data_IF_756257079209
#
_entry.id   IF_756257079209
#
_cell.length_a   1.000
_cell.length_b   1.000
_cell.length_c   1.000
_cell.angle_alpha   90.00
_cell.angle_beta   90.00
_cell.angle_gamma   90.00
#
_symmetry.space_group_name_H-M   'P 1'
#
loop_
_entity.id
_entity.type
_entity.pdbx_description
1 polymer ?
#
# COMPACT_ATOMS: atom_id res chain seq x y z
N UNK A 1 -3.73 2.29 -7.94
CA UNK A 1 -2.88 2.42 -6.40
C UNK A 1 -2.16 1.20 -6.83
N UNK A 2 -0.70 1.63 -7.11
CA UNK A 2 0.34 0.20 -6.65
C UNK A 2 0.61 0.19 -5.32
N UNK A 3 0.58 -0.18 -4.64
CA UNK A 3 0.99 -0.56 -2.93
C UNK A 3 2.52 -0.62 -3.43
N UNK A 4 3.13 0.14 -2.20
CA UNK A 4 4.49 -0.54 -1.72
C UNK A 4 4.68 -1.16 -0.74
N UNK A 5 3.73 -1.51 0.63
CA UNK A 5 4.12 -2.36 1.26
C UNK A 5 4.98 -1.35 2.88
N UNK A 6 5.10 -0.03 2.46
CA UNK A 6 5.81 1.01 2.94
C UNK A 6 5.07 1.97 3.94
N UNK A 7 4.90 2.12 5.02
CA UNK A 7 4.49 3.30 5.88
C UNK A 7 5.07 4.59 6.27
N UNK A 8 5.31 6.01 5.61
CA UNK A 8 6.07 6.74 6.36
C UNK A 8 4.86 7.50 7.36
N UNK A 9 6.04 7.82 8.52
CA UNK A 9 5.56 8.47 9.40
C UNK A 9 5.47 10.27 9.52
N UNK A 10 4.62 10.70 10.17
CA UNK A 10 4.26 12.38 9.68
C UNK A 10 5.84 13.24 9.96
N UNK A 11 6.05 13.35 8.56
CA UNK A 11 6.90 14.41 8.30
C UNK A 11 8.28 13.58 8.15
N UNK A 12 8.24 12.37 8.19
CA UNK A 12 9.30 11.95 7.45
C UNK A 12 9.66 12.03 6.06
N UNK A 13 10.92 12.10 5.65
CA UNK A 13 11.28 12.00 4.33
C UNK A 13 11.83 10.89 3.72
N UNK A 14 11.26 10.85 2.39
CA UNK A 14 11.10 9.57 1.99
C UNK A 14 11.64 10.39 0.18
N UNK A 15 13.45 9.32 0.37
CA UNK A 15 14.03 9.35 -0.90
C UNK A 15 13.02 8.49 -2.37
N UNK A 16 13.21 8.77 -3.46
CA UNK A 16 12.93 7.89 -4.08
C UNK A 16 13.28 8.24 -5.70
N UNK A 17 14.38 7.47 -6.45
CA UNK A 17 14.38 7.33 -7.53
C UNK A 17 13.61 6.65 -8.32
N UNK A 18 13.17 7.21 -9.43
CA UNK A 18 12.05 7.27 -10.91
C UNK A 18 13.38 6.66 -11.69
N UNK A 19 13.28 5.61 -12.99
CA UNK A 19 14.11 5.55 -14.16
C UNK A 19 12.84 5.56 -15.09
N UNK A 20 13.60 5.86 -16.71
CA UNK A 20 13.25 6.14 -17.00
C UNK A 20 12.80 7.45 -17.57
N UNK A 21 12.00 8.33 -18.22
CA UNK A 21 11.39 9.32 -18.86
C UNK A 21 9.93 10.18 -18.38
N UNK A 22 9.57 9.60 -17.91
CA UNK A 22 8.12 10.08 -17.86
C UNK A 22 7.54 10.18 -15.93
N UNK A 23 6.77 11.07 -15.86
CA UNK A 23 6.72 11.62 -14.64
C UNK A 23 5.11 10.82 -14.18
N UNK A 24 5.37 10.24 -13.07
CA UNK A 24 4.76 9.05 -12.24
C UNK A 24 3.74 10.24 -10.53
N UNK A 25 3.00 10.00 -10.30
CA UNK A 25 2.40 10.13 -9.24
C UNK A 25 2.55 9.18 -7.61
N UNK A 26 2.99 9.72 -6.69
CA UNK A 26 3.11 9.02 -5.56
C UNK A 26 2.30 9.26 -4.64
N UNK A 27 1.52 8.98 -4.07
CA UNK A 27 0.72 9.17 -2.57
C UNK A 27 1.01 8.48 -1.73
N UNK A 28 0.62 9.61 -0.35
CA UNK A 28 1.13 9.21 1.03
C UNK A 28 -0.27 9.64 1.92
N UNK A 29 -0.85 8.47 2.22
CA UNK A 29 -2.14 7.81 2.94
C UNK A 29 -2.88 7.22 2.29
N UNK A 30 -4.23 6.67 2.76
CA UNK A 30 -5.22 6.26 2.38
C UNK A 30 -6.19 6.33 2.52
N UNK A 31 -7.12 6.88 1.48
CA UNK A 31 -8.61 7.39 1.25
C UNK A 31 -9.37 6.14 2.01
N UNK A 32 -10.60 7.12 3.01
CA UNK A 32 -11.75 6.19 3.61
C UNK A 32 -10.58 5.14 4.53
N UNK A 33 -9.33 5.07 4.97
CA UNK A 33 -8.24 4.87 5.80
C UNK A 33 -7.74 5.83 7.07
N UNK A 34 -7.44 6.69 6.46
CA UNK A 34 -6.82 7.43 7.15
C UNK A 34 -7.20 9.79 6.95
N UNK A 35 -8.55 9.35 6.25
CA UNK A 35 -9.24 10.50 5.67
C UNK A 35 -10.69 9.93 5.74
N UNK A 36 -11.07 11.06 6.44
CA UNK A 36 -13.04 10.52 5.99
C UNK A 36 -13.55 11.11 5.04
N UNK A 37 -14.50 10.94 4.16
CA UNK A 37 -14.44 11.45 2.98
C UNK A 37 -14.87 13.11 3.00
N UNK A 38 -14.61 13.94 4.13
CA UNK A 38 -14.21 14.96 4.26
C UNK A 38 -12.97 15.91 4.11
N UNK A 39 -12.09 14.93 4.53
CA UNK A 39 -10.69 14.86 5.02
C UNK A 39 -9.60 14.63 3.68
N UNK A 40 -9.84 14.32 2.35
CA UNK A 40 -9.18 13.66 1.14
C UNK A 40 -7.75 14.85 1.13
N UNK A 41 -7.71 16.08 2.05
CA UNK A 41 -6.69 16.90 2.22
C UNK A 41 -5.67 16.47 3.24
N UNK A 42 -5.69 15.49 3.72
CA UNK A 42 -4.83 14.31 4.19
C UNK A 42 -3.87 13.79 3.76
N UNK A 43 -4.84 13.45 2.76
CA UNK A 43 -4.16 12.74 1.62
C UNK A 43 -2.98 13.39 0.92
N UNK A 44 -1.60 13.12 1.02
CA UNK A 44 -1.18 13.84 -0.10
C UNK A 44 -0.64 13.13 -1.39
N UNK A 45 -0.81 14.29 -2.37
CA UNK A 45 0.32 13.66 -3.92
C UNK A 45 1.11 14.12 -4.34
N UNK A 46 2.05 13.65 -4.62
CA UNK A 46 3.44 14.56 -5.16
C UNK A 46 3.49 14.00 -6.67
N UNK A 47 3.59 15.30 -7.73
CA UNK A 47 4.51 14.20 -9.10
C UNK A 47 6.04 14.01 -8.67
N UNK A 48 6.41 13.04 -9.23
CA UNK A 48 7.60 12.49 -9.72
C UNK A 48 8.01 12.86 -10.92
N UNK A 49 9.24 13.44 -10.87
CA UNK A 49 10.35 13.27 -11.92
C UNK A 49 10.93 12.79 -11.79
N UNK A 50 11.78 11.88 -13.35
CA UNK A 50 12.51 11.33 -13.45
C UNK A 50 13.94 11.27 -12.97
N UNK A 51 14.75 10.34 -12.46
CA UNK A 51 15.57 10.57 -11.08
C UNK A 51 15.14 10.82 -9.89
N UNK A 52 16.05 11.39 -9.01
CA UNK A 52 15.74 11.41 -7.43
C UNK A 52 14.77 12.27 -7.04
N UNK A 53 13.96 12.29 -6.73
CA UNK A 53 13.02 12.98 -5.62
C UNK A 53 12.79 12.27 -4.10
N UNK A 54 13.12 13.90 -3.60
CA UNK A 54 12.50 13.96 -2.25
C UNK A 54 11.32 14.42 -1.63
N UNK A 55 10.55 13.43 -0.85
CA UNK A 55 9.13 14.28 -0.35
C UNK A 55 9.11 14.43 0.82
N UNK A 56 7.41 14.55 1.56
CA UNK A 56 7.27 14.40 2.71
C UNK A 56 6.37 15.02 2.95
N UNK A 57 5.57 13.83 3.70
CA UNK A 57 3.79 14.22 3.87
C UNK A 57 3.61 14.50 5.68
N UNK A 58 3.43 15.74 6.13
CA UNK A 58 2.85 15.69 7.23
C UNK A 58 2.05 14.87 8.43
N UNK A 59 1.02 14.42 8.00
CA UNK A 59 0.22 13.24 8.24
C UNK A 59 0.96 11.52 7.83
N UNK A 60 2.15 11.65 6.85
CA UNK A 60 2.61 10.14 7.13
C UNK A 60 1.12 9.54 6.24
N UNK A 61 1.44 8.19 5.94
CA UNK A 61 0.12 7.34 5.65
C UNK A 61 1.59 6.05 5.08
N UNK A 62 0.41 4.71 4.10
CA UNK A 62 0.80 4.33 3.19
C UNK A 62 1.39 4.63 1.75
N UNK A 63 2.07 4.65 1.25
CA UNK A 63 3.20 4.79 0.03
C UNK A 63 2.34 4.00 -0.83
N UNK A 64 2.10 4.95 -1.52
CA UNK A 64 1.11 4.37 -3.03
C UNK A 64 2.00 4.78 -4.33
N UNK A 65 2.47 4.15 -5.56
CA UNK A 65 2.79 4.86 -7.14
C UNK A 65 1.23 4.53 -7.80
N UNK A 66 1.37 5.47 -8.49
CA UNK A 66 0.16 5.48 -9.49
C UNK A 66 0.96 6.34 -11.09
N UNK A 67 1.01 5.49 -11.67
CA UNK A 67 1.22 5.57 -13.24
C UNK A 67 -0.17 6.09 -13.65
N UNK A 68 -0.37 6.62 -14.69
CA UNK A 68 -1.30 7.39 -15.32
C UNK A 68 -1.05 6.80 -17.19
N UNK A 69 0.33 6.51 -17.24
CA UNK A 69 0.21 6.07 -18.61
C UNK A 69 -0.65 4.91 -19.21
N UNK A 70 -1.16 4.78 -20.76
CA UNK A 70 -2.17 3.56 -20.75
C UNK A 70 -0.89 2.30 -21.13
N UNK A 71 0.29 2.70 -21.08
CA UNK A 71 0.63 1.52 -21.10
C UNK A 71 2.67 1.53 -20.88
N UNK A 72 3.23 0.23 -21.01
CA UNK A 72 4.69 0.51 -20.27
C UNK A 72 5.03 0.27 -18.86
N UNK A 73 6.07 -0.23 -18.10
CA UNK A 73 6.55 -0.29 -16.63
C UNK A 73 7.45 0.79 -17.10
N UNK A 74 7.36 1.38 -15.76
CA UNK A 74 8.15 2.17 -14.94
C UNK A 74 8.40 1.80 -13.30
N UNK A 75 10.03 2.00 -13.06
CA UNK A 75 10.99 0.83 -12.24
C UNK A 75 10.97 2.60 -11.08
N UNK A 76 10.55 2.59 -10.21
CA UNK A 76 10.80 2.92 -9.34
C UNK A 76 11.98 2.71 -8.41
N UNK A 77 12.14 3.24 -7.19
CA UNK A 77 13.26 2.31 -5.98
C UNK A 77 13.02 3.30 -4.62
N UNK A 78 12.65 3.12 -3.90
CA UNK A 78 12.72 3.80 -2.40
C UNK A 78 13.98 3.81 -1.90
N UNK A 79 14.95 4.65 -1.85
CA UNK A 79 15.82 4.87 -1.26
C UNK A 79 16.07 4.92 -0.01
N UNK A 80 15.30 5.83 0.86
CA UNK A 80 15.55 6.34 2.16
C UNK A 80 14.33 6.55 2.60
N UNK A 81 13.87 6.39 3.68
CA UNK A 81 12.89 6.28 4.48
C UNK A 81 11.52 5.09 4.52
N UNK A 82 10.50 5.10 5.08
CA UNK A 82 9.82 3.92 5.10
C UNK A 82 10.07 3.33 6.22
N UNK A 83 8.94 2.52 6.57
CA UNK A 83 9.05 1.65 7.82
C UNK A 83 7.87 0.29 6.84
N UNK A 84 8.58 -0.75 6.83
CA UNK A 84 7.74 -1.89 6.26
C UNK A 84 6.56 -2.29 7.30
N UNK A 85 5.27 -2.27 6.62
CA UNK A 85 4.26 -2.83 6.79
C UNK A 85 3.24 -3.84 6.28
N UNK A 86 2.68 -4.90 7.28
CA UNK A 86 2.01 -5.95 6.30
C UNK A 86 1.51 -5.99 5.03
N UNK A 87 2.15 -6.58 4.20
CA UNK A 87 2.07 -6.40 2.74
C UNK A 87 1.31 -7.51 2.37
N UNK A 88 0.54 -8.10 2.08
CA UNK A 88 0.07 -9.69 1.69
C UNK A 88 -0.23 -9.55 -0.13
N UNK A 89 0.60 -10.33 -0.62
CA UNK A 89 0.11 -10.44 -2.09
C UNK A 89 -0.40 -11.66 -2.73
N UNK A 90 -1.83 -11.75 -3.70
CA UNK A 90 -1.91 -13.22 -3.71
C UNK A 90 -0.98 -13.70 -5.07
N UNK A 91 -0.60 -15.28 -4.59
CA UNK A 91 -0.05 -15.76 -5.39
C UNK A 91 1.79 -15.40 -5.36
N UNK A 92 2.02 -14.82 -4.24
CA UNK A 92 3.21 -14.13 -3.75
C UNK A 92 3.34 -15.35 -2.59
N UNK A 93 2.10 -14.45 -1.71
CA UNK A 93 1.94 -15.05 -0.19
C UNK A 93 1.24 -16.45 0.25
N UNK A 94 1.36 -16.84 1.50
CA UNK A 94 0.59 -17.98 2.09
C UNK A 94 -0.21 -17.19 3.56
N UNK A 95 -1.61 -18.15 3.76
CA UNK A 95 -1.87 -17.57 5.08
C UNK A 95 -1.02 -17.66 6.28
N UNK A 96 0.12 -18.69 6.17
CA UNK A 96 1.07 -18.48 7.14
C UNK A 96 2.22 -17.54 7.51
N UNK A 97 2.41 -16.82 6.12
CA UNK A 97 3.27 -15.61 5.61
C UNK A 97 2.17 -14.16 6.68
N UNK A 98 0.91 -14.19 6.16
CA UNK A 98 0.62 -13.00 6.46
C UNK A 98 0.13 -13.26 8.42
N UNK A 99 0.20 -14.90 8.90
CA UNK A 99 0.71 -14.57 10.42
C UNK A 99 1.60 -14.21 10.40
N UNK A 100 3.00 -14.69 9.75
CA UNK A 100 4.63 -14.18 10.53
C UNK A 100 4.45 -12.65 10.05
N UNK A 101 3.69 -12.14 9.20
CA UNK A 101 3.77 -10.34 8.77
C UNK A 101 3.47 -9.94 9.94
N UNK A 102 1.86 -10.07 10.56
CA UNK A 102 1.48 -9.22 11.65
C UNK A 102 2.36 -9.58 12.92
N UNK A 103 2.32 -10.89 13.14
CA UNK A 103 3.83 -10.61 14.53
C UNK A 103 5.15 -10.39 14.53
N UNK A 104 5.60 -10.18 13.21
CA UNK A 104 6.89 -9.11 12.60
C UNK A 104 6.51 -8.34 13.27
N UNK A 105 5.66 -7.00 12.67
CA UNK A 105 5.36 -5.90 12.55
C UNK A 105 3.65 -5.55 13.64
N UNK A 106 3.82 -6.02 14.78
CA UNK A 106 2.51 -5.92 15.90
C UNK A 106 1.87 -4.61 15.91
N UNK A 107 2.61 -3.13 15.68
CA UNK A 107 2.14 -1.92 15.89
C UNK A 107 1.75 -1.48 14.46
N UNK A 108 2.13 -1.97 13.21
CA UNK A 108 1.60 -1.53 12.04
C UNK A 108 0.15 -0.89 12.07
N UNK A 109 0.84 0.13 11.39
CA UNK A 109 -0.47 0.85 11.14
C UNK A 109 -1.56 0.65 10.43
N UNK A 110 -1.05 -0.36 9.23
CA UNK A 110 -2.10 -1.32 8.16
C UNK A 110 -1.79 -2.03 7.83
N UNK A 111 -2.48 -3.24 7.50
CA UNK A 111 -2.42 -3.72 6.21
C UNK A 111 -2.96 -3.86 5.12
N UNK A 112 -2.38 -4.16 3.95
CA UNK A 112 -2.52 -4.46 2.89
C UNK A 112 -3.19 -5.67 2.49
N UNK A 113 -3.68 -6.23 1.39
CA UNK A 113 -4.08 -7.31 1.26
C UNK A 113 -4.48 -6.83 -0.70
N UNK A 114 -3.35 -7.70 -1.13
CA UNK A 114 -3.43 -7.38 -2.92
C UNK A 114 -3.74 -8.10 -3.06
N UNK A 115 -4.99 -8.45 -4.09
CA UNK A 115 -5.44 -9.10 -5.26
C UNK A 115 -5.09 -8.85 -6.33
N UNK A 116 -5.70 -9.57 -7.70
CA UNK A 116 -5.46 -9.45 -9.02
C UNK A 116 -5.51 -7.87 -9.25
N UNK A 117 -7.57 -8.07 -8.90
CA UNK A 117 -8.22 -6.53 -9.29
C UNK A 117 -8.25 -5.51 -7.76
N UNK A 118 -8.24 -6.29 -6.72
CA UNK A 118 -8.96 -5.44 -5.71
C UNK A 118 -7.67 -5.15 -4.75
N UNK A 119 -7.64 -4.39 -3.83
CA UNK A 119 -7.08 -3.65 -2.69
C UNK A 119 -7.74 -3.12 -1.32
N UNK A 120 -7.42 -4.25 -0.23
CA UNK A 120 -7.87 -3.70 0.75
C UNK A 120 -6.84 -3.64 1.52
N UNK A 121 -7.49 -2.79 2.49
CA UNK A 121 -6.59 -1.56 3.88
C UNK A 121 -7.54 -1.98 4.77
N UNK A 122 -6.78 -2.56 5.99
CA UNK A 122 -7.57 -2.48 6.70
C UNK A 122 -6.63 -2.98 8.39
N UNK A 123 -7.09 -2.42 9.65
CA UNK A 123 -6.24 -2.30 10.91
C UNK A 123 -5.79 -3.85 11.25
N UNK A 124 -4.79 -4.05 11.39
CA UNK A 124 -3.79 -5.38 12.12
C UNK A 124 -5.07 -5.75 12.85
N UNK A 125 -5.22 -5.18 14.10
CA UNK A 125 -6.90 -5.81 14.74
C UNK A 125 -8.04 -6.12 14.31
N UNK A 126 -8.26 -5.62 13.20
CA UNK A 126 -9.73 -6.25 11.96
C UNK A 126 -8.94 -7.38 11.51
N UNK A 127 -7.70 -7.43 10.71
CA UNK A 127 -7.74 -8.42 9.71
C UNK A 127 -7.53 -9.96 10.99
N UNK A 128 -7.06 -9.41 12.45
CA UNK A 128 -6.20 -10.71 12.96
C UNK A 128 -7.88 -10.98 13.68
N UNK A 129 -8.80 -10.39 14.04
CA UNK A 129 -10.40 -11.05 14.10
C UNK A 129 -11.31 -11.52 13.29
N UNK A 130 -11.38 -10.77 12.08
CA UNK A 130 -12.50 -10.92 11.14
C UNK A 130 -11.69 -11.96 9.75
N UNK A 131 -10.50 -11.97 10.06
CA UNK A 131 -10.39 -13.13 8.88
C UNK A 131 -9.10 -14.07 9.14
N UNK A 132 -8.45 -13.86 10.39
CA UNK A 132 -7.51 -14.86 11.00
C UNK A 132 -8.79 -16.01 11.83
N UNK A 133 -9.16 -14.93 12.52
CA UNK A 133 -10.12 -15.04 14.28
C UNK A 133 -11.44 -16.28 13.38
N UNK A 134 -11.79 -16.05 12.43
CA UNK A 134 -13.11 -16.40 11.62
C UNK A 134 -12.33 -17.89 10.70
N UNK A 135 -10.80 -18.12 10.60
CA UNK A 135 -10.18 -19.23 9.80
C UNK A 135 -10.11 -19.15 8.49
N UNK A 136 -10.51 -17.70 7.79
CA UNK A 136 -10.97 -17.50 6.22
C UNK A 136 -9.38 -16.82 5.69
N UNK A 137 -9.36 -18.13 4.61
CA UNK A 137 -8.19 -17.62 3.94
C UNK A 137 -8.09 -16.92 3.09
N UNK A 138 -6.94 -15.98 3.37
CA UNK A 138 -6.58 -14.65 2.47
C UNK A 138 -6.22 -14.89 1.05
N UNK A 139 -6.03 -16.19 0.65
CA UNK A 139 -5.99 -16.72 -0.59
C UNK A 139 -7.33 -16.56 -1.41
N UNK A 140 -7.79 -17.17 -0.50
CA UNK A 140 -9.66 -17.52 -0.78
C UNK A 140 -10.52 -15.80 -0.80
N UNK A 141 -10.00 -15.57 -0.06
CA UNK A 141 -11.25 -14.51 -0.34
C UNK A 141 -10.53 -13.62 -0.90
N UNK A 142 -9.40 -13.40 -1.13
CA UNK A 142 -8.55 -12.33 -2.49
C UNK A 142 -8.95 -12.72 -3.54
N UNK A 143 -8.95 -14.34 -4.24
CA UNK A 143 -9.87 -14.89 -5.82
C UNK A 143 -11.09 -14.54 -5.73
N UNK A 144 -12.15 -14.41 -4.43
CA UNK A 144 -13.36 -14.40 -4.25
C UNK A 144 -13.81 -12.66 -4.82
N UNK A 145 -13.15 -11.39 -3.97
CA UNK A 145 -12.96 -10.24 -4.50
C UNK A 145 -13.12 -10.20 -5.95
N UNK A 146 -11.92 -10.45 -6.47
CA UNK A 146 -11.34 -10.39 -7.62
C UNK A 146 -12.41 -11.05 -8.83
N UNK A 147 -12.71 -12.70 -8.38
CA UNK A 147 -13.88 -12.81 -9.32
C UNK A 147 -14.98 -12.00 -9.33
N UNK A 148 -15.83 -11.34 -8.30
CA UNK A 148 -16.88 -10.21 -7.92
C UNK A 148 -16.51 -9.49 -8.81
N UNK A 149 -15.17 -8.69 -8.92
CA UNK A 149 -15.01 -7.15 -9.93
C UNK A 149 -14.57 -7.60 -11.55
N UNK A 150 -15.18 -8.89 -11.64
CA UNK A 150 -15.13 -8.89 -13.25
C UNK A 150 -16.40 -9.05 -13.89
N UNK A 151 -17.62 -8.50 -13.18
CA UNK A 151 -18.99 -8.11 -13.79
C UNK A 151 -19.19 -6.79 -14.35
#
# INVERSE_FOLDING_TARGET
>A
YEPTGLYAKPNEQITINVEGNQDIQVYIGTYSYDASWREDSKIKSFTLKPGVNTIQSPNGGLIYFYNKQQGGSIRTTITTGGTTTPFFELGKHTKQDLINMLDQYPNAHAVELKGERVLITASPARVKKYLLGSNTDPVQLLKKMDEATRI
#
